data_IF_438681152511
#
_entry.id   IF_438681152511
#
_cell.length_a   1.000
_cell.length_b   1.000
_cell.length_c   1.000
_cell.angle_alpha   90.00
_cell.angle_beta   90.00
_cell.angle_gamma   90.00
#
_symmetry.space_group_name_H-M   'P 1'
#
loop_
_entity.id
_entity.type
_entity.pdbx_description
1 polymer ?
#
# COMPACT_ATOMS: atom_id res chain seq x y z
N UNK A 1 -2.02 -13.46 16.11
CA UNK A 1 -3.68 -13.26 15.65
C UNK A 1 -3.78 -12.82 14.55
N UNK A 2 -4.87 -12.58 13.33
CA UNK A 2 -5.61 -12.36 12.40
C UNK A 2 -6.84 -11.28 12.64
N UNK A 3 -6.34 -9.72 12.10
CA UNK A 3 -7.30 -8.96 12.66
C UNK A 3 -8.63 -9.10 11.64
N UNK A 4 -9.17 -8.74 12.24
CA UNK A 4 -10.85 -8.57 11.42
C UNK A 4 -10.82 -7.14 10.42
N UNK A 5 -11.28 -7.78 9.41
CA UNK A 5 -11.58 -6.79 8.30
C UNK A 5 -12.37 -5.39 8.46
N UNK A 6 -11.94 -4.19 8.41
CA UNK A 6 -11.92 -3.41 8.30
C UNK A 6 -12.74 -2.67 7.11
N UNK A 7 -14.14 -2.21 7.33
CA UNK A 7 -14.81 -1.91 5.97
C UNK A 7 -15.36 -0.42 6.37
N UNK A 8 -14.57 0.62 5.10
CA UNK A 8 -15.05 1.83 4.88
C UNK A 8 -16.22 2.27 4.36
N UNK A 9 -16.58 3.31 4.76
CA UNK A 9 -17.96 3.41 4.00
C UNK A 9 -17.68 3.86 2.70
N UNK A 10 -16.74 4.74 2.24
CA UNK A 10 -16.16 5.24 1.07
C UNK A 10 -14.90 5.24 0.84
N UNK A 11 -14.56 5.19 -0.90
CA UNK A 11 -13.02 4.76 -1.26
C UNK A 11 -11.86 5.51 -0.48
N UNK A 12 -11.96 6.81 -0.69
CA UNK A 12 -11.17 7.73 -0.48
C UNK A 12 -10.73 7.60 1.23
N UNK A 13 -11.61 7.31 1.81
CA UNK A 13 -11.71 7.66 4.04
C UNK A 13 -10.79 6.32 3.85
N UNK A 14 -11.04 4.67 3.29
CA UNK A 14 -10.64 3.96 2.96
C UNK A 14 -8.84 4.18 3.16
N UNK A 15 -8.40 4.54 1.69
CA UNK A 15 -7.38 4.74 1.22
C UNK A 15 -6.15 5.63 2.47
N UNK A 16 -7.30 6.86 2.44
CA UNK A 16 -6.16 7.77 3.62
C UNK A 16 -5.93 7.02 5.10
N UNK A 17 -7.21 5.94 5.27
CA UNK A 17 -6.52 5.16 6.41
C UNK A 17 -5.57 4.14 6.48
N UNK A 18 -5.87 3.09 5.09
CA UNK A 18 -4.40 2.86 4.46
C UNK A 18 -3.24 3.49 4.77
N UNK A 19 -3.24 4.44 3.97
CA UNK A 19 -1.82 5.14 3.89
C UNK A 19 -1.56 5.69 5.45
N UNK A 20 -2.21 6.08 6.43
CA UNK A 20 -1.69 6.60 7.84
C UNK A 20 -1.07 5.05 8.60
N UNK A 21 -1.93 3.55 8.30
CA UNK A 21 -1.20 2.87 8.85
C UNK A 21 -0.27 2.01 8.26
N UNK A 22 -0.01 2.45 6.92
CA UNK A 22 1.27 2.19 5.98
C UNK A 22 2.59 2.84 7.08
N UNK A 23 2.03 4.52 6.95
CA UNK A 23 3.29 5.46 7.48
C UNK A 23 3.40 5.36 8.82
N UNK A 24 2.77 4.70 9.91
CA UNK A 24 3.15 4.12 10.90
C UNK A 24 3.61 2.79 11.52
N UNK A 25 3.56 2.03 10.29
CA UNK A 25 4.08 0.59 10.38
C UNK A 25 5.94 1.06 9.68
N UNK A 26 6.10 1.63 8.71
CA UNK A 26 7.24 1.58 7.76
C UNK A 26 8.20 2.79 9.19
N UNK A 27 7.48 3.66 10.07
CA UNK A 27 8.06 4.42 10.63
C UNK A 27 8.42 3.89 12.20
N UNK A 28 7.87 2.59 12.20
CA UNK A 28 8.32 1.45 12.83
C UNK A 28 9.51 0.84 13.26
N UNK A 29 9.76 1.11 11.03
CA UNK A 29 10.62 0.09 10.08
C UNK A 29 10.17 -1.43 10.19
N UNK A 30 8.97 -1.66 10.58
CA UNK A 30 7.78 -2.52 10.13
C UNK A 30 8.03 -3.01 8.47
N UNK A 31 8.28 -4.42 7.41
CA UNK A 31 7.80 -4.20 6.09
C UNK A 31 6.64 -4.44 6.07
N UNK A 32 5.83 -3.92 5.13
CA UNK A 32 4.37 -3.73 4.96
C UNK A 32 4.21 -4.37 3.65
N UNK A 33 3.51 -5.31 3.02
CA UNK A 33 3.21 -5.69 2.04
C UNK A 33 1.54 -5.51 1.50
N UNK A 34 1.37 -4.93 0.49
CA UNK A 34 -0.19 -4.34 0.07
C UNK A 34 -1.04 -4.78 -1.31
N UNK A 35 -1.95 -5.93 -1.10
CA UNK A 35 -2.46 -6.08 -2.11
C UNK A 35 -3.76 -5.19 -2.90
N UNK A 36 -3.66 -4.74 -3.79
CA UNK A 36 -4.60 -4.35 -4.71
C UNK A 36 -5.50 -5.26 -5.57
N UNK A 37 -6.55 -4.37 -5.98
CA UNK A 37 -7.36 -5.47 -7.16
C UNK A 37 -7.12 -4.59 -8.57
N UNK A 38 -6.47 -3.70 -8.67
CA UNK A 38 -6.48 -3.30 -10.43
C UNK A 38 -5.01 -2.67 -10.05
N UNK A 39 -4.53 -2.27 -11.27
CA UNK A 39 -3.08 -1.33 -11.22
C UNK A 39 -3.32 0.12 -10.74
N UNK A 40 -4.40 0.72 -11.20
CA UNK A 40 -4.77 2.31 -11.33
C UNK A 40 -5.38 2.45 -9.47
N UNK A 41 -5.21 1.38 -8.87
CA UNK A 41 -5.24 1.58 -7.30
C UNK A 41 -3.89 1.13 -7.10
N UNK A 42 -3.29 0.56 -7.46
CA UNK A 42 -1.70 0.64 -6.83
C UNK A 42 -0.91 2.24 -7.29
N UNK A 43 -0.98 3.20 -8.41
CA UNK A 43 -1.04 3.88 -8.44
C UNK A 43 -1.40 5.12 -8.15
N UNK A 44 -3.01 4.96 -7.62
CA UNK A 44 -3.55 5.71 -6.64
C UNK A 44 -2.61 5.72 -5.43
N UNK A 45 -2.65 4.71 -4.99
CA UNK A 45 -1.82 4.34 -3.55
C UNK A 45 -0.98 4.91 -3.33
N UNK A 46 0.22 4.39 -4.41
CA UNK A 46 1.54 5.41 -4.64
C UNK A 46 1.58 6.52 -4.64
N UNK A 47 0.92 7.39 -5.37
CA UNK A 47 1.09 8.93 -4.71
C UNK A 47 0.58 9.00 -3.30
N UNK A 48 -0.25 8.48 -2.85
CA UNK A 48 -0.65 9.02 -1.62
C UNK A 48 0.34 8.98 -0.83
N UNK A 49 1.56 7.51 -0.81
CA UNK A 49 2.06 7.34 0.05
C UNK A 49 3.09 7.96 -0.44
N UNK A 50 3.87 8.59 -1.77
CA UNK A 50 4.45 9.42 -1.80
C UNK A 50 4.24 10.90 -1.20
N UNK A 51 2.95 11.43 -1.60
CA UNK A 51 3.15 12.59 -0.48
C UNK A 51 2.97 12.28 0.96
N UNK A 52 3.23 11.32 1.51
CA UNK A 52 3.46 11.22 2.85
C UNK A 52 5.03 10.94 3.33
N UNK A 53 5.89 10.68 1.78
CA UNK A 53 6.99 10.60 2.40
C UNK A 53 7.61 8.93 2.56
N UNK A 54 6.27 7.78 2.50
CA UNK A 54 6.72 6.69 2.41
C UNK A 54 7.32 5.72 1.43
N UNK A 55 8.47 5.55 1.59
CA UNK A 55 9.08 4.99 0.12
C UNK A 55 8.76 3.67 -0.19
N UNK A 56 8.74 3.71 -0.86
CA UNK A 56 7.95 1.91 -1.45
C UNK A 56 8.09 1.91 -2.74
N UNK A 57 7.88 0.68 -3.59
CA UNK A 57 8.11 0.29 -4.62
C UNK A 57 6.58 -0.80 -5.39
N UNK A 58 6.45 -0.83 -6.50
CA UNK A 58 5.09 -0.88 -7.11
C UNK A 58 5.27 -1.99 -8.08
N UNK A 59 4.57 -3.33 -7.80
CA UNK A 59 4.83 -4.53 -8.29
C UNK A 59 3.52 -4.81 -8.98
N UNK A 60 3.72 -4.96 -10.35
CA UNK A 60 2.43 -4.35 -11.30
C UNK A 60 2.11 -5.88 -12.44
N UNK A 61 3.39 -6.82 -11.73
CA UNK A 61 3.28 -8.37 -12.82
C UNK A 61 3.66 -7.96 -14.16
N UNK A 62 4.02 -7.03 -14.80
CA UNK A 62 5.05 -7.14 -15.93
C UNK A 62 5.78 -7.36 -16.21
N UNK A 63 6.51 -7.03 -15.04
CA UNK A 63 8.26 -7.55 -15.22
C UNK A 63 8.76 -8.40 -14.29
N UNK A 64 8.42 -9.87 -14.40
CA UNK A 64 8.41 -10.99 -13.40
C UNK A 64 9.96 -11.22 -13.03
N UNK A 65 11.01 -11.08 -13.51
CA UNK A 65 12.41 -10.78 -13.15
C UNK A 65 12.54 -9.99 -12.71
N UNK A 66 12.63 -8.79 -12.45
CA UNK A 66 12.82 -7.54 -11.85
C UNK A 66 11.87 -8.16 -10.42
N UNK A 67 10.67 -8.61 -10.30
CA UNK A 67 9.92 -8.29 -9.33
C UNK A 67 10.21 -9.39 -8.30
N UNK A 68 10.71 -10.03 -9.08
CA UNK A 68 11.65 -11.44 -7.68
C UNK A 68 12.40 -10.81 -7.39
N UNK A 69 12.97 -10.17 -7.22
CA UNK A 69 14.33 -9.61 -6.47
C UNK A 69 14.09 -8.64 -5.54
N UNK A 70 12.55 -8.80 -5.26
CA UNK A 70 12.46 -7.76 -4.25
C UNK A 70 12.40 -7.96 -3.01
#
# INVERSE_FOLDING_TARGET
>A
MDRNDVVYKNEKVKFDAVVDDIAERHAKGQPVLVGTTSVEKSEYLSTLLAKRGVRHEVLNAKNHAREAAI
#
